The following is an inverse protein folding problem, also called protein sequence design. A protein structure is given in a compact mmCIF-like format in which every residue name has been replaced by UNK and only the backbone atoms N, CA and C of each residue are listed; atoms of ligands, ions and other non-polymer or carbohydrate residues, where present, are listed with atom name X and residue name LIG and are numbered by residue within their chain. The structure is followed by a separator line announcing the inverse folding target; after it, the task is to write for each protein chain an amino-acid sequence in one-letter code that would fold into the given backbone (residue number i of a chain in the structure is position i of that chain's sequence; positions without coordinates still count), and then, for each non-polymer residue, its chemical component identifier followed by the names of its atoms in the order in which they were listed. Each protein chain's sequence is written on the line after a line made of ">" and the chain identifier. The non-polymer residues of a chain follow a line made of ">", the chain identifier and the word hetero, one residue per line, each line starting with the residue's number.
data_IF_744622841119
#
_entry.id   IF_744622841119
#
_cell.length_a   1.000
_cell.length_b   1.000
_cell.length_c   1.000
_cell.angle_alpha   90.00
_cell.angle_beta   90.00
_cell.angle_gamma   90.00
#
_symmetry.space_group_name_H-M   'P 1'
#
loop_
_entity.id
_entity.type
_entity.pdbx_description
1 polymer ?
#
# COMPACT_ATOMS: atom_id res chain seq x y z
N UNK A 1 6.74 64.59 -10.65
CA UNK A 1 6.76 63.88 -11.63
C UNK A 1 7.45 62.80 -10.48
N UNK A 2 6.71 62.48 -9.32
CA UNK A 2 7.14 61.06 -8.12
C UNK A 2 5.88 60.78 -7.37
N UNK A 3 4.75 60.16 -7.96
CA UNK A 3 3.80 59.03 -7.33
C UNK A 3 3.88 57.70 -7.98
N UNK A 4 4.12 58.11 -8.90
CA UNK A 4 3.74 56.29 -9.73
C UNK A 4 5.04 54.78 -9.60
N UNK A 5 5.54 55.31 -8.42
CA UNK A 5 6.73 54.16 -8.02
C UNK A 5 6.30 53.51 -6.29
N UNK A 6 5.34 54.06 -5.79
CA UNK A 6 5.18 53.22 -4.72
C UNK A 6 3.79 52.45 -4.83
N UNK A 7 2.87 52.20 -5.48
CA UNK A 7 1.56 50.99 -5.90
C UNK A 7 2.32 49.87 -7.00
N UNK A 8 3.42 49.57 -6.91
CA UNK A 8 3.89 48.44 -7.95
C UNK A 8 4.49 47.59 -6.78
N UNK A 9 4.65 48.21 -5.62
CA UNK A 9 5.60 47.45 -4.43
C UNK A 9 4.08 46.40 -3.75
N UNK A 10 3.22 47.13 -3.15
CA UNK A 10 2.13 46.21 -2.91
C UNK A 10 1.47 45.63 -3.56
N UNK A 11 1.36 45.57 -5.39
CA UNK A 11 0.94 44.15 -5.86
C UNK A 11 1.66 42.92 -5.65
N UNK A 12 2.53 42.94 -5.98
CA UNK A 12 3.88 42.09 -5.18
C UNK A 12 3.27 41.12 -4.03
N UNK A 13 3.15 41.46 -2.95
CA UNK A 13 3.41 41.34 -1.64
C UNK A 13 1.64 40.61 -2.02
N UNK A 14 0.76 40.66 -2.24
CA UNK A 14 -0.18 39.83 -2.57
C UNK A 14 -0.17 38.69 -3.48
N UNK A 15 0.72 38.49 -3.61
CA UNK A 15 0.97 37.23 -4.49
C UNK A 15 1.88 35.99 -3.57
N UNK A 16 2.58 36.76 -2.90
CA UNK A 16 3.58 35.69 -2.22
C UNK A 16 2.49 34.90 -0.68
N UNK A 17 0.84 35.31 -0.74
CA UNK A 17 0.53 34.75 0.05
C UNK A 17 -0.56 33.47 -0.63
N UNK A 18 -0.57 33.15 -1.64
CA UNK A 18 -1.09 32.39 -2.30
C UNK A 18 -0.34 31.14 -3.02
N UNK A 19 0.85 31.14 -2.16
CA UNK A 19 1.96 30.37 -2.74
C UNK A 19 1.66 28.95 -2.16
N UNK A 20 0.58 28.02 -2.87
CA UNK A 20 -0.11 27.25 -2.07
C UNK A 20 1.42 25.89 -1.76
N UNK A 21 0.99 25.93 -0.45
CA UNK A 21 2.13 25.06 0.01
C UNK A 21 2.28 23.86 -0.37
N UNK A 22 2.87 23.48 -1.71
CA UNK A 22 2.48 22.13 -2.31
C UNK A 22 3.05 20.94 -1.23
N UNK A 23 2.03 20.48 -0.12
CA UNK A 23 2.38 19.25 0.60
C UNK A 23 2.49 18.62 -0.16
N UNK A 24 3.51 17.86 -0.58
CA UNK A 24 4.24 16.87 -1.01
C UNK A 24 3.67 15.47 -0.08
N UNK A 25 2.79 15.28 -1.39
CA UNK A 25 1.80 13.79 -1.23
C UNK A 25 2.91 12.56 -0.66
N UNK A 26 3.03 12.21 0.06
CA UNK A 26 3.77 10.89 0.31
C UNK A 26 3.69 9.87 -0.66
N UNK A 27 4.84 9.31 -1.14
CA UNK A 27 4.46 8.33 -2.26
C UNK A 27 4.95 7.04 -1.80
N UNK A 28 4.99 6.06 -1.74
CA UNK A 28 4.68 4.06 -1.15
C UNK A 28 5.28 4.03 -2.58
N UNK A 29 6.93 3.41 -2.60
CA UNK A 29 6.89 2.26 -3.63
C UNK A 29 6.91 1.10 -3.22
N UNK A 30 6.57 0.04 -4.31
CA UNK A 30 6.38 -1.51 -3.62
C UNK A 30 6.91 -2.24 -4.71
N UNK A 31 7.81 -3.32 -4.48
CA UNK A 31 8.64 -4.54 -5.10
C UNK A 31 7.49 -5.58 -4.63
N UNK A 32 7.88 -6.54 -5.52
CA UNK A 32 6.63 -7.86 -5.59
C UNK A 32 7.92 -8.71 -5.81
N UNK A 33 7.85 -9.93 -5.17
CA UNK A 33 8.26 -11.30 -5.10
C UNK A 33 7.19 -12.48 -5.25
N UNK A 34 8.13 -14.04 -6.07
CA UNK A 34 7.52 -15.18 -5.84
C UNK A 34 8.40 -15.86 -5.22
N UNK A 35 8.26 -16.93 -4.32
CA UNK A 35 9.08 -17.63 -4.18
C UNK A 35 10.68 -17.12 -3.81
N UNK A 36 10.46 -16.27 -2.79
CA UNK A 36 11.63 -14.95 -3.20
C UNK A 36 12.57 -13.85 -4.61
N UNK A 37 11.53 -14.43 -5.04
CA UNK A 37 12.18 -14.15 -6.86
C UNK A 37 11.67 -12.78 -7.45
N UNK A 38 12.14 -11.69 -7.40
CA UNK A 38 11.41 -10.58 -8.27
C UNK A 38 10.85 -10.69 -9.60
N UNK A 39 9.40 -9.89 -9.17
CA UNK A 39 8.80 -10.12 -10.55
C UNK A 39 8.01 -9.27 -10.69
N UNK A 40 7.64 -8.70 -11.98
CA UNK A 40 6.96 -7.44 -12.29
C UNK A 40 5.58 -7.83 -12.63
N UNK A 41 4.58 -7.04 -11.83
CA UNK A 41 2.98 -7.43 -11.88
C UNK A 41 2.75 -6.44 -12.28
N UNK A 42 1.50 -5.78 -12.32
CA UNK A 42 0.49 -4.74 -12.51
C UNK A 42 -0.09 -4.46 -11.49
N UNK A 43 -0.83 -4.13 -10.13
CA UNK A 43 -1.58 -3.75 -9.50
C UNK A 43 -2.22 -2.55 -9.46
N UNK A 44 -3.34 -2.85 -9.52
CA UNK A 44 -4.25 -2.26 -8.60
C UNK A 44 -4.32 -2.39 -7.40
N UNK A 45 -4.33 -1.31 -6.54
CA UNK A 45 -4.46 -0.84 -5.09
C UNK A 45 -5.58 -0.06 -4.73
N UNK A 46 -6.09 -0.74 -3.48
CA UNK A 46 -7.20 -0.54 -2.82
C UNK A 46 -7.25 -0.10 -1.14
N UNK A 47 -7.70 0.84 -0.86
CA UNK A 47 -7.60 1.11 0.51
C UNK A 47 -8.74 1.15 1.16
N UNK A 48 -8.89 0.60 2.22
CA UNK A 48 -9.91 0.36 3.07
C UNK A 48 -9.61 1.39 4.36
N UNK A 49 -11.04 2.46 4.34
CA UNK A 49 -10.64 3.18 5.47
C UNK A 49 -12.80 3.44 6.22
N UNK A 50 -12.70 3.49 7.79
CA UNK A 50 -14.37 3.17 7.53
C UNK A 50 -15.29 2.92 6.85
N UNK A 51 -15.03 1.79 6.32
CA UNK A 51 -15.67 0.80 5.24
C UNK A 51 -16.30 1.95 3.79
N UNK A 52 -15.29 2.60 3.55
CA UNK A 52 -15.14 3.28 2.38
C UNK A 52 -13.75 2.81 1.74
N UNK A 53 -14.05 2.54 0.57
CA UNK A 53 -12.95 2.18 -0.89
C UNK A 53 -12.27 3.43 -1.51
N UNK A 54 -11.00 3.65 -0.84
CA UNK A 54 -10.44 4.60 -1.70
C UNK A 54 -9.40 4.03 -2.65
N UNK A 55 -9.26 4.11 -3.87
CA UNK A 55 -8.60 4.28 -4.73
C UNK A 55 -7.08 5.09 -5.06
N UNK A 56 -5.97 4.96 -4.78
CA UNK A 56 -4.91 5.96 -4.93
C UNK A 56 -4.66 5.99 -5.79
N UNK A 57 -3.91 7.73 -6.88
CA UNK A 57 -3.14 7.17 -7.72
C UNK A 57 -1.87 6.82 -8.08
N UNK A 58 -1.75 5.67 -9.00
CA UNK A 58 -1.16 4.72 -9.34
C UNK A 58 0.48 5.46 -10.09
N UNK A 59 1.80 4.84 -9.95
CA UNK A 59 2.64 5.45 -10.65
C UNK A 59 3.64 5.01 -10.73
N UNK A 60 3.28 3.70 -12.02
CA UNK A 60 4.41 2.67 -12.02
C UNK A 60 3.86 1.82 -10.96
N UNK A 61 5.20 1.43 -10.01
CA UNK A 61 5.76 0.30 -9.13
C UNK A 61 5.12 1.47 -7.45
N UNK A 62 4.44 1.97 -7.44
CA UNK A 62 4.04 3.14 -6.42
C UNK A 62 2.80 3.51 -5.92
N UNK A 63 2.38 4.70 -5.38
CA UNK A 63 1.21 4.85 -5.39
C UNK A 63 1.05 6.41 -4.60
N UNK A 64 0.07 7.50 -4.57
CA UNK A 64 0.22 8.26 -3.72
C UNK A 64 -0.34 8.34 -2.73
N UNK A 65 0.11 8.60 -1.39
CA UNK A 65 -0.84 8.29 -0.03
C UNK A 65 -2.20 9.17 -0.03
N UNK A 66 -3.41 9.02 0.05
CA UNK A 66 -4.48 9.73 0.32
C UNK A 66 -4.34 10.32 1.19
N UNK A 67 -4.69 11.66 1.19
CA UNK A 67 -4.74 12.84 2.78
C UNK A 67 -5.62 11.84 3.91
N UNK A 68 -6.51 11.30 3.25
CA UNK A 68 -7.57 10.87 4.55
C UNK A 68 -7.30 9.82 5.23
N UNK A 69 -6.52 8.87 4.42
CA UNK A 69 -6.06 8.15 5.35
C UNK A 69 -5.03 8.12 6.69
N UNK A 70 -4.56 9.48 6.32
CA UNK A 70 -3.58 9.86 7.29
C UNK A 70 -4.27 10.44 9.13
N UNK A 71 -5.07 10.23 9.00
CA UNK A 71 -5.98 10.25 10.39
C UNK A 71 -6.15 9.29 11.26
N UNK A 72 -6.37 7.89 10.39
CA UNK A 72 -6.14 6.88 11.19
C UNK A 72 -5.00 5.87 11.64
N UNK A 73 -5.30 5.07 12.44
CA UNK A 73 -3.59 4.50 13.24
C UNK A 73 -3.74 3.30 12.12
N UNK A 74 -4.48 2.68 11.37
CA UNK A 74 -4.19 1.55 10.76
C UNK A 74 -5.48 1.54 9.35
N UNK A 75 -5.34 0.74 8.83
CA UNK A 75 -6.14 0.82 7.16
C UNK A 75 -6.33 -0.42 6.69
N UNK A 76 -7.07 -1.41 5.84
CA UNK A 76 -7.32 -2.59 5.29
C UNK A 76 -6.37 -2.22 3.71
N UNK A 77 -5.55 -3.24 3.15
CA UNK A 77 -4.78 -2.79 1.80
C UNK A 77 -4.92 -4.05 1.31
N UNK A 78 -5.40 -3.55 -0.21
CA UNK A 78 -5.45 -4.85 -1.12
C UNK A 78 -4.94 -4.18 -2.41
N UNK A 79 -4.18 -5.47 -2.70
CA UNK A 79 -3.42 -5.41 -3.97
C UNK A 79 -4.01 -6.69 -5.10
N UNK A 80 -4.48 -6.16 -6.11
CA UNK A 80 -5.40 -6.81 -7.00
C UNK A 80 -4.61 -6.71 -8.56
N UNK A 81 -4.12 -7.92 -9.19
CA UNK A 81 -3.38 -7.76 -10.30
C UNK A 81 -4.49 -8.70 -10.78
N UNK A 82 -4.28 -9.51 -12.29
CA UNK A 82 -5.01 -10.56 -13.01
C UNK A 82 -4.64 -11.73 -12.59
N UNK A 83 -3.75 -11.82 -11.70
CA UNK A 83 -3.00 -13.42 -10.78
C UNK A 83 -3.26 -13.20 -9.71
N UNK A 84 -3.40 -12.23 -8.56
CA UNK A 84 -3.25 -12.14 -7.43
C UNK A 84 -4.17 -10.92 -6.82
N UNK A 85 -4.87 -11.24 -5.94
CA UNK A 85 -6.12 -10.46 -4.88
C UNK A 85 -5.45 -11.14 -3.12
N UNK A 86 -4.22 -10.07 -3.11
CA UNK A 86 -3.75 -9.83 -1.94
C UNK A 86 -4.25 -8.77 -0.79
N UNK A 87 -5.11 -9.26 0.55
CA UNK A 87 -5.67 -8.45 1.20
C UNK A 87 -5.02 -8.85 2.63
N UNK A 88 -4.57 -7.50 2.99
CA UNK A 88 -3.85 -7.20 3.84
C UNK A 88 -4.85 -6.63 4.94
N UNK A 89 -5.28 -6.71 6.21
CA UNK A 89 -6.09 -6.43 7.39
C UNK A 89 -5.02 -5.28 8.40
N UNK A 90 -5.54 -4.49 9.11
CA UNK A 90 -4.72 -3.43 9.81
C UNK A 90 -3.82 -2.96 9.87
N UNK A 91 -3.08 -2.69 8.60
CA UNK A 91 -1.75 -1.84 7.92
C UNK A 91 -2.02 -0.91 8.54
N UNK A 92 -0.29 -0.43 8.97
CA UNK A 92 -0.49 0.68 10.11
C UNK A 92 -0.06 2.16 9.39
N UNK A 93 -1.10 3.10 9.50
CA UNK A 93 -0.46 4.55 8.56
C UNK A 93 0.44 4.65 8.83
N UNK A 94 1.36 4.60 9.91
CA UNK A 94 3.25 4.69 9.80
C UNK A 94 3.65 4.12 8.84
N UNK A 95 3.52 3.35 8.40
CA UNK A 95 4.24 2.53 7.04
C UNK A 95 4.14 2.81 6.05
N UNK A 96 3.37 3.92 5.43
CA UNK A 96 2.92 4.68 4.27
C UNK A 96 4.23 5.72 4.26
N UNK A 97 5.00 5.32 5.08
CA UNK A 97 6.22 6.60 4.78
C UNK A 97 7.28 5.51 4.60
N UNK A 98 7.85 4.60 4.12
CA UNK A 98 8.64 3.40 3.39
C UNK A 98 7.92 2.79 1.88
N UNK A 99 8.73 2.34 2.12
CA UNK A 99 9.21 1.46 1.18
C UNK A 99 8.34 0.02 1.12
N UNK A 100 7.36 -0.57 0.45
CA UNK A 100 6.79 -1.99 0.78
C UNK A 100 7.33 -3.35 -0.15
N UNK A 101 7.30 -4.39 0.48
CA UNK A 101 7.88 -5.07 -0.29
C UNK A 101 6.47 -6.64 -0.28
N UNK A 102 6.09 -7.11 -1.27
CA UNK A 102 5.05 -7.96 -1.45
C UNK A 102 5.76 -9.06 -1.66
N UNK A 103 5.45 -9.94 -1.24
CA UNK A 103 5.80 -11.68 -1.67
C UNK A 103 4.44 -12.63 -1.69
N UNK A 104 4.99 -13.49 -2.74
CA UNK A 104 3.40 -14.52 -2.51
C UNK A 104 4.76 -15.60 -2.19
N UNK A 105 4.87 -16.75 -1.33
CA UNK A 105 5.66 -18.25 -1.53
C UNK A 105 4.71 -18.87 -1.13
N UNK A 106 4.88 -20.29 -2.27
CA UNK A 106 4.02 -20.89 -2.31
C UNK A 106 4.65 -22.45 -1.61
N UNK A 107 4.48 -23.47 -0.88
CA UNK A 107 4.92 -24.51 -0.46
C UNK A 107 6.33 -25.47 -1.32
N UNK A 108 6.63 -25.76 -0.64
CA UNK A 108 7.70 -25.89 0.61
C UNK A 108 8.15 -24.46 0.99
N UNK A 109 7.62 -23.60 1.95
CA UNK A 109 8.40 -22.74 2.34
C UNK A 109 9.85 -22.84 2.39
N UNK A 110 10.55 -21.91 1.76
CA UNK A 110 12.18 -21.81 2.20
C UNK A 110 12.37 -20.68 2.79
N UNK A 111 11.55 -20.06 2.96
CA UNK A 111 11.80 -18.54 3.58
C UNK A 111 11.90 -18.28 5.30
N UNK A 112 12.56 -17.31 5.67
CA UNK A 112 12.57 -16.93 6.88
C UNK A 112 11.34 -16.38 7.44
N UNK A 113 10.80 -16.14 6.59
CA UNK A 113 9.21 -15.71 6.69
C UNK A 113 8.27 -16.76 7.51
N UNK A 114 8.52 -17.99 7.90
CA UNK A 114 7.20 -18.94 8.47
C UNK A 114 8.03 -19.32 9.70
N UNK A 115 7.09 -19.05 10.73
CA UNK A 115 7.01 -19.23 12.32
C UNK A 115 7.32 -21.06 12.12
N UNK A 116 8.33 -21.52 12.87
CA UNK A 116 8.62 -23.21 12.76
C UNK A 116 7.47 -23.69 13.98
N UNK A 117 6.90 -23.03 14.88
CA UNK A 117 6.55 -23.40 16.13
C UNK A 117 5.02 -23.69 15.30
N UNK A 118 5.07 -23.08 14.37
CA UNK A 118 3.58 -23.64 13.45
C UNK A 118 3.11 -24.80 12.68
N UNK A 119 1.96 -25.26 12.45
CA UNK A 119 1.94 -26.03 11.08
C UNK A 119 1.69 -25.46 10.43
N UNK A 120 2.26 -25.43 9.22
CA UNK A 120 1.66 -25.15 7.76
C UNK A 120 1.08 -26.00 6.60
N UNK A 121 0.64 -27.59 7.14
CA UNK A 121 0.30 -28.73 6.57
C UNK A 121 -0.85 -28.69 5.77
N UNK A 122 -1.84 -27.66 5.96
CA UNK A 122 -2.79 -27.62 5.05
C UNK A 122 -3.14 -26.03 4.63
N UNK A 123 -1.69 -25.41 4.86
CA UNK A 123 -1.37 -24.07 4.39
C UNK A 123 -1.02 -24.52 2.78
N UNK A 124 -1.65 -23.59 1.50
CA UNK A 124 -0.89 -24.16 0.06
C UNK A 124 -0.12 -23.06 -0.28
N UNK A 125 -0.30 -21.78 0.04
CA UNK A 125 0.66 -20.40 -0.02
C UNK A 125 0.24 -19.50 1.36
N UNK A 126 1.39 -19.03 1.05
CA UNK A 126 1.66 -17.78 2.11
C UNK A 126 1.56 -16.16 1.61
N UNK A 127 1.09 -15.07 2.13
CA UNK A 127 1.49 -14.02 1.63
C UNK A 127 1.82 -12.93 1.94
N UNK A 128 2.71 -11.75 2.03
CA UNK A 128 3.25 -10.38 2.95
C UNK A 128 3.46 -9.76 2.58
N UNK A 129 3.27 -8.48 3.41
CA UNK A 129 3.11 -7.10 3.29
C UNK A 129 4.61 -6.93 4.35
N UNK A 130 5.65 -6.50 4.01
CA UNK A 130 6.53 -5.99 4.49
C UNK A 130 7.06 -4.47 4.22
N UNK A 131 7.60 -3.84 5.52
CA UNK A 131 7.92 -2.52 5.58
C UNK A 131 9.38 -2.30 6.61
N UNK A 132 10.21 -2.10 6.28
CA UNK A 132 11.13 -1.70 7.31
C UNK A 132 11.26 -3.20 8.00
N UNK A 133 11.14 -3.32 9.35
CA UNK A 133 11.68 -4.46 10.20
C UNK A 133 9.95 -5.56 10.40
N UNK A 134 9.08 -4.96 10.28
CA UNK A 134 7.49 -5.44 10.43
C UNK A 134 7.40 -6.03 8.86
N UNK A 135 6.49 -7.06 9.18
CA UNK A 135 6.09 -8.48 8.19
C UNK A 135 4.67 -8.64 8.50
N UNK A 136 3.63 -8.66 8.03
CA UNK A 136 2.33 -8.72 7.78
C UNK A 136 2.10 -10.17 7.18
N UNK A 137 1.67 -11.12 7.73
CA UNK A 137 1.65 -12.62 6.99
C UNK A 137 0.41 -13.37 6.98
N UNK A 138 -0.36 -13.58 5.69
CA UNK A 138 -1.70 -14.06 5.45
C UNK A 138 -1.37 -15.44 4.93
N UNK A 139 -2.15 -16.71 6.04
CA UNK A 139 -2.06 -17.98 5.61
C UNK A 139 -3.23 -18.13 4.22
N UNK A 140 -2.96 -18.80 3.36
CA UNK A 140 -3.98 -19.36 2.51
C UNK A 140 -4.08 -20.94 2.55
N UNK A 141 -5.32 -21.84 3.05
CA UNK A 141 -5.44 -22.98 3.35
C UNK A 141 -5.95 -23.77 2.27
N UNK A 142 -5.73 -24.80 1.59
CA UNK A 142 -6.62 -25.52 0.85
C UNK A 142 -7.95 -25.20 1.21
N UNK A 143 -9.29 -24.57 0.04
CA UNK A 143 -10.14 -24.53 0.15
C UNK A 143 -10.71 -26.50 -0.08
N UNK A 144 -11.12 -27.20 1.02
CA UNK A 144 -12.48 -27.83 0.61
C UNK A 144 -13.19 -28.07 -0.73
N UNK A 145 -12.59 -28.45 -2.00
CA UNK A 145 -13.70 -28.57 -2.86
C UNK A 145 -14.96 -29.09 -2.57
N UNK A 146 -15.09 -30.14 -1.46
CA UNK A 146 -16.45 -30.38 -1.24
C UNK A 146 -17.91 -29.64 -0.89
N UNK A 147 -17.23 -28.48 -0.11
CA UNK A 147 -18.48 -27.59 0.43
C UNK A 147 -19.01 -27.05 -0.98
N UNK A 148 -19.32 -27.57 -2.46
CA UNK A 148 -19.80 -26.55 -2.97
C UNK A 148 -21.27 -26.73 -2.48
N UNK A 149 -22.14 -25.56 -2.32
CA UNK A 149 -23.17 -25.73 -1.44
C UNK A 149 -24.50 -26.62 -3.23
N UNK A 150 -25.07 -27.60 -3.03
CA UNK A 150 -25.39 -28.38 -4.19
C UNK A 150 -26.77 -27.18 -4.07
N UNK A 151 -27.15 -26.58 -5.50
CA UNK A 151 -27.79 -26.10 -5.91
C UNK A 151 -29.10 -26.77 -6.22
#
# INVERSE_FOLDING_TARGET
>A
MKVYLLNVVLLAFCFALFADKSTAQNRVKFSFEVDAKPTKEKFKVLLYVDGAIIEPEMCDSSFIVPLEIQRHEFVSVRFVSDKYDLYFDEVPVNSFKSDWEIGVDYKPFETENINPERSYEKVTYIYYLKFGRFVIIVEVNEVNKDESPKK
#
